data_IF_526551267265
#
_entry.id   IF_526551267265
#
_cell.length_a   1.000
_cell.length_b   1.000
_cell.length_c   1.000
_cell.angle_alpha   90.00
_cell.angle_beta   90.00
_cell.angle_gamma   90.00
#
_symmetry.space_group_name_H-M   'P 1'
#
loop_
_entity.id
_entity.type
_entity.pdbx_description
1 polymer ?
#
# COMPACT_ATOMS: atom_id res chain seq x y z
N UNK A 1 -1.08 61.63 -29.95
CA UNK A 1 -2.34 60.44 -30.27
C UNK A 1 -2.97 61.07 -31.66
N UNK A 2 -1.61 60.43 -32.74
CA UNK A 2 -2.28 60.28 -34.13
C UNK A 2 -1.72 59.21 -35.32
N UNK A 3 -0.68 58.56 -34.48
CA UNK A 3 0.10 57.61 -34.93
C UNK A 3 -0.26 56.31 -35.40
N UNK A 4 -0.97 56.07 -34.05
CA UNK A 4 -1.46 54.65 -33.89
C UNK A 4 -2.90 54.20 -34.86
N UNK A 5 -3.09 54.86 -35.72
CA UNK A 5 -4.55 55.35 -35.92
C UNK A 5 -4.48 54.93 -37.67
N UNK A 6 -3.37 54.84 -37.96
CA UNK A 6 -3.37 54.57 -39.17
C UNK A 6 -2.83 53.26 -39.74
N UNK A 7 -2.13 52.29 -39.01
CA UNK A 7 -1.67 51.31 -39.37
C UNK A 7 -2.69 49.88 -38.86
N UNK A 8 -4.21 50.63 -38.69
CA UNK A 8 -5.28 49.63 -38.86
C UNK A 8 -6.50 49.49 -40.08
N UNK A 9 -5.49 50.05 -41.39
CA UNK A 9 -6.01 49.52 -42.38
C UNK A 9 -4.71 49.42 -43.14
N UNK A 10 -5.11 48.44 -43.78
CA UNK A 10 -4.36 46.98 -44.67
C UNK A 10 -3.93 46.24 -43.71
N UNK A 11 -4.13 44.55 -43.45
CA UNK A 11 -4.60 43.88 -44.47
C UNK A 11 -6.04 42.91 -43.92
N UNK A 12 -7.08 42.89 -45.03
CA UNK A 12 -7.41 41.69 -45.02
C UNK A 12 -6.96 40.43 -45.69
N UNK A 13 -6.80 39.36 -44.91
CA UNK A 13 -6.48 38.33 -45.56
C UNK A 13 -7.16 37.64 -46.86
N UNK A 14 -5.92 37.58 -47.54
CA UNK A 14 -6.73 37.15 -49.36
C UNK A 14 -8.10 35.90 -48.66
N UNK A 15 -8.92 36.27 -48.78
CA UNK A 15 -10.10 35.49 -49.07
C UNK A 15 -9.84 34.94 -50.64
N UNK A 16 -9.18 33.72 -50.56
CA UNK A 16 -9.21 32.96 -51.65
C UNK A 16 -10.95 32.48 -52.02
N UNK A 17 -11.56 33.02 -52.74
CA UNK A 17 -12.83 32.53 -53.25
C UNK A 17 -13.17 31.85 -54.02
N UNK A 18 -12.81 30.39 -54.21
CA UNK A 18 -12.56 29.89 -55.48
C UNK A 18 -13.60 29.38 -55.58
N UNK A 19 -14.13 29.09 -56.95
CA UNK A 19 -15.63 28.79 -57.28
C UNK A 19 -15.30 27.38 -58.24
N UNK A 20 -16.31 26.63 -57.57
CA UNK A 20 -16.56 25.34 -57.79
C UNK A 20 -17.74 24.66 -58.83
N UNK A 21 -18.05 23.74 -60.01
CA UNK A 21 -19.05 23.29 -60.50
C UNK A 21 -18.79 21.80 -60.24
N UNK A 22 -20.30 21.63 -59.75
CA UNK A 22 -20.63 20.53 -59.21
C UNK A 22 -20.80 19.63 -60.34
N UNK A 23 -19.77 18.59 -60.40
CA UNK A 23 -19.99 17.47 -61.86
C UNK A 23 -20.94 16.46 -61.47
N UNK A 24 -20.78 15.30 -60.32
CA UNK A 24 -21.68 14.78 -60.09
C UNK A 24 -21.52 14.35 -58.32
N UNK A 25 -22.76 14.17 -58.05
CA UNK A 25 -23.27 13.95 -56.49
C UNK A 25 -23.94 12.34 -56.34
N UNK A 26 -22.88 11.86 -55.67
CA UNK A 26 -23.73 10.95 -54.56
C UNK A 26 -24.38 11.22 -53.30
N UNK A 27 -24.77 9.91 -52.58
CA UNK A 27 -25.12 9.78 -51.66
C UNK A 27 -24.11 10.03 -50.14
N UNK A 28 -23.06 10.22 -50.37
CA UNK A 28 -22.02 10.66 -49.36
C UNK A 28 -21.13 11.86 -49.94
N UNK A 29 -20.85 11.29 -51.26
CA UNK A 29 -19.51 12.53 -52.12
C UNK A 29 -20.16 13.20 -53.08
N UNK A 30 -19.44 14.64 -53.30
CA UNK A 30 -19.52 15.10 -54.48
C UNK A 30 -18.02 15.37 -55.35
N UNK A 31 -18.45 15.46 -56.62
CA UNK A 31 -17.20 15.78 -57.12
C UNK A 31 -17.22 17.60 -57.70
N UNK A 32 -16.18 18.12 -57.11
CA UNK A 32 -16.33 19.72 -57.66
C UNK A 32 -15.59 19.57 -58.96
N UNK A 33 -15.64 20.34 -59.88
CA UNK A 33 -14.49 21.04 -60.47
C UNK A 33 -13.97 22.30 -60.58
N UNK A 34 -12.75 22.55 -60.22
CA UNK A 34 -12.58 24.06 -60.86
C UNK A 34 -12.46 24.52 -62.37
N UNK A 35 -12.19 25.63 -62.67
CA UNK A 35 -11.79 26.06 -64.07
C UNK A 35 -10.75 25.90 -64.66
N UNK A 36 -9.50 25.57 -63.75
CA UNK A 36 -8.23 24.99 -64.69
C UNK A 36 -8.30 23.01 -64.32
N UNK A 37 -9.52 22.62 -64.86
CA UNK A 37 -10.10 21.44 -64.97
C UNK A 37 -9.07 20.55 -63.07
N UNK A 38 -9.37 21.00 -62.32
CA UNK A 38 -8.81 20.25 -61.37
C UNK A 38 -10.28 19.72 -60.88
N UNK A 39 -10.35 18.31 -60.13
CA UNK A 39 -11.50 17.88 -59.47
C UNK A 39 -11.15 17.39 -58.12
N UNK A 40 -11.38 17.69 -57.18
CA UNK A 40 -11.88 17.58 -55.74
C UNK A 40 -13.53 16.79 -55.26
N UNK A 41 -12.85 15.60 -54.45
CA UNK A 41 -13.88 15.21 -53.76
C UNK A 41 -14.02 15.70 -52.80
N UNK A 42 -15.57 16.14 -52.54
CA UNK A 42 -16.09 16.66 -51.28
C UNK A 42 -16.97 16.01 -51.14
N UNK A 43 -17.27 15.56 -49.36
CA UNK A 43 -18.19 15.24 -48.43
C UNK A 43 -19.72 16.09 -49.20
N UNK A 44 -20.63 15.11 -49.58
CA UNK A 44 -21.76 15.72 -50.08
C UNK A 44 -22.87 16.29 -48.82
N UNK A 45 -22.57 15.86 -47.46
CA UNK A 45 -23.17 16.51 -46.50
C UNK A 45 -22.71 17.82 -45.81
N UNK A 46 -21.33 18.23 -46.51
CA UNK A 46 -20.95 19.88 -46.60
C UNK A 46 -21.42 21.16 -46.94
N UNK A 47 -21.81 20.38 -48.33
CA UNK A 47 -22.49 21.76 -49.57
C UNK A 47 -24.42 21.88 -49.22
N UNK A 48 -24.60 23.53 -49.59
CA UNK A 48 -25.54 23.26 -48.93
C UNK A 48 -26.65 23.10 -49.41
N UNK A 49 -27.97 22.84 -49.11
CA UNK A 49 -29.19 22.05 -49.33
C UNK A 49 -30.08 22.52 -50.35
N UNK A 50 -30.50 21.66 -51.56
CA UNK A 50 -30.56 22.07 -52.71
C UNK A 50 -29.82 22.04 -54.08
N UNK A 51 -28.38 21.80 -53.80
CA UNK A 51 -27.41 21.94 -54.77
C UNK A 51 -27.27 20.27 -55.46
N UNK A 52 -27.97 20.75 -57.02
CA UNK A 52 -27.65 19.08 -58.07
C UNK A 52 -26.30 19.33 -58.77
N UNK A 53 -26.20 18.12 -59.58
CA UNK A 53 -25.66 18.35 -60.60
C UNK A 53 -25.61 19.26 -61.55
N UNK A 54 -23.93 20.24 -61.89
CA UNK A 54 -24.20 21.79 -62.61
C UNK A 54 -24.14 22.52 -62.34
N UNK A 55 -24.75 22.74 -60.73
CA UNK A 55 -24.91 23.88 -59.54
C UNK A 55 -23.73 24.40 -59.48
N UNK A 56 -23.40 25.39 -59.75
CA UNK A 56 -21.93 26.30 -58.83
C UNK A 56 -21.72 27.12 -57.69
N UNK A 57 -20.88 26.27 -56.96
CA UNK A 57 -20.80 26.73 -55.18
C UNK A 57 -19.28 27.16 -55.24
N UNK A 58 -19.71 28.72 -54.40
CA UNK A 58 -18.66 28.94 -53.99
C UNK A 58 -17.84 28.83 -52.04
N UNK A 59 -16.67 28.22 -52.50
CA UNK A 59 -16.22 27.77 -51.11
C UNK A 59 -15.40 29.14 -50.33
N UNK A 60 -15.45 29.39 -49.53
CA UNK A 60 -14.28 30.74 -49.09
C UNK A 60 -13.80 29.67 -47.88
N UNK A 61 -12.23 29.55 -48.16
CA UNK A 61 -11.72 29.37 -47.23
C UNK A 61 -10.74 30.26 -46.75
N UNK A 62 -10.80 30.43 -45.64
CA UNK A 62 -10.13 31.20 -44.54
C UNK A 62 -9.42 30.95 -43.37
N UNK A 63 -8.48 31.37 -43.07
CA UNK A 63 -7.64 30.28 -41.66
C UNK A 63 -8.01 31.57 -40.47
N UNK A 64 -8.86 30.53 -39.60
CA UNK A 64 -9.43 30.57 -38.31
C UNK A 64 -8.46 30.53 -37.25
N UNK A 65 -7.83 31.64 -37.01
CA UNK A 65 -6.75 32.06 -36.29
C UNK A 65 -6.84 31.90 -34.64
N UNK A 66 -8.05 32.49 -34.39
CA UNK A 66 -8.62 32.44 -33.26
C UNK A 66 -8.97 30.85 -32.59
N UNK A 67 -9.50 30.17 -33.82
CA UNK A 67 -10.07 28.28 -33.30
C UNK A 67 -8.68 27.79 -33.20
N UNK A 68 -7.46 27.90 -34.05
CA UNK A 68 -6.04 27.91 -33.70
C UNK A 68 -6.02 27.73 -32.35
N UNK A 69 -5.40 29.16 -32.00
CA UNK A 69 -5.38 29.54 -30.30
C UNK A 69 -6.37 28.89 -29.44
N UNK A 70 -7.55 28.59 -29.68
CA UNK A 70 -8.54 28.05 -28.55
C UNK A 70 -8.28 26.60 -28.41
N UNK A 71 -8.18 25.63 -29.79
CA UNK A 71 -7.48 24.76 -29.55
C UNK A 71 -5.89 24.18 -29.15
N UNK A 72 -4.74 24.95 -28.99
CA UNK A 72 -3.54 25.01 -28.41
C UNK A 72 -4.27 25.16 -27.11
N UNK A 73 -4.39 26.30 -26.74
CA UNK A 73 -4.98 26.23 -24.94
C UNK A 73 -5.73 24.82 -24.47
N UNK A 74 -6.32 24.44 -25.13
CA UNK A 74 -6.82 23.48 -24.90
C UNK A 74 -6.35 22.19 -24.48
N UNK A 75 -5.42 21.92 -25.71
CA UNK A 75 -4.43 20.68 -25.83
C UNK A 75 -3.49 20.85 -24.86
N UNK A 76 -2.34 21.80 -24.43
CA UNK A 76 -1.76 22.42 -23.49
C UNK A 76 -2.68 22.34 -22.22
N UNK A 77 -3.92 22.61 -21.59
CA UNK A 77 -4.72 21.63 -20.72
C UNK A 77 -4.68 20.47 -20.44
N UNK A 78 -5.08 19.89 -21.50
CA UNK A 78 -5.11 18.30 -21.43
C UNK A 78 -3.86 17.55 -21.44
N UNK A 79 -2.69 17.91 -21.67
CA UNK A 79 -1.53 17.60 -21.32
C UNK A 79 -0.83 17.82 -19.77
N UNK A 80 -1.42 19.04 -19.20
CA UNK A 80 -1.00 19.27 -18.03
C UNK A 80 -1.74 18.75 -17.10
N UNK A 81 -2.90 18.25 -17.45
CA UNK A 81 -3.86 17.37 -16.51
C UNK A 81 -3.46 16.09 -16.53
N UNK A 82 -2.80 15.77 -17.27
CA UNK A 82 -2.06 14.31 -17.82
C UNK A 82 -1.00 13.87 -16.79
N UNK A 83 -0.12 15.00 -16.91
CA UNK A 83 1.12 15.11 -16.31
C UNK A 83 0.72 15.23 -14.94
N UNK A 84 -0.22 15.65 -14.30
CA UNK A 84 -0.48 16.17 -13.15
C UNK A 84 -0.92 14.41 -12.42
N UNK A 85 -1.89 13.83 -13.26
CA UNK A 85 -2.70 12.74 -12.86
C UNK A 85 -1.87 11.57 -12.61
N UNK A 86 -0.76 11.46 -13.58
CA UNK A 86 0.12 10.32 -13.83
C UNK A 86 1.71 9.99 -13.86
N UNK A 87 1.81 11.48 -14.17
CA UNK A 87 3.60 12.16 -13.64
C UNK A 87 4.10 13.05 -12.60
N UNK A 88 3.15 13.36 -11.91
CA UNK A 88 3.73 14.16 -10.84
C UNK A 88 3.80 13.38 -9.34
N UNK A 89 3.86 12.15 -9.35
CA UNK A 89 3.96 11.39 -8.10
C UNK A 89 5.25 11.02 -8.31
N UNK A 90 6.01 11.43 -7.03
CA UNK A 90 7.45 10.63 -6.74
C UNK A 90 7.24 9.45 -5.61
N UNK A 91 7.75 8.31 -6.49
CA UNK A 91 7.98 6.89 -5.69
C UNK A 91 8.53 6.82 -4.64
N UNK A 92 8.17 6.73 -3.31
CA UNK A 92 8.78 6.60 -2.12
C UNK A 92 9.65 5.37 -1.67
N UNK A 93 10.67 4.77 -1.47
CA UNK A 93 11.35 3.41 -1.15
C UNK A 93 10.31 3.08 -0.08
N UNK A 94 10.23 1.58 0.81
CA UNK A 94 9.57 1.29 1.33
C UNK A 94 10.38 1.54 3.09
N UNK A 95 9.81 1.88 3.91
CA UNK A 95 11.05 1.92 4.92
C UNK A 95 10.47 0.84 6.35
N UNK A 96 11.75 0.30 6.47
CA UNK A 96 11.88 -0.73 6.84
C UNK A 96 11.67 -0.45 8.56
N UNK A 97 11.17 -1.33 9.63
CA UNK A 97 11.55 -1.12 11.00
C UNK A 97 11.51 -2.58 11.52
N UNK A 98 12.25 -2.58 12.98
CA UNK A 98 12.24 -4.05 13.67
C UNK A 98 11.25 -3.51 14.91
N UNK A 99 9.84 -4.54 14.84
CA UNK A 99 9.27 -4.49 15.75
C UNK A 99 9.21 -4.95 16.98
N UNK A 100 10.44 -6.32 16.87
CA UNK A 100 10.38 -7.24 17.92
C UNK A 100 11.27 -7.84 17.42
N UNK A 101 12.51 -8.37 18.58
CA UNK A 101 13.27 -9.74 18.47
C UNK A 101 13.26 -10.42 19.87
N UNK A 102 13.38 -11.46 19.30
CA UNK A 102 13.82 -12.96 20.17
C UNK A 102 15.17 -13.65 19.84
N UNK A 103 15.26 -14.37 20.49
CA UNK A 103 16.46 -15.75 20.50
C UNK A 103 16.68 -16.45 19.22
N UNK A 104 15.47 -16.43 18.54
CA UNK A 104 15.59 -17.41 16.80
C UNK A 104 14.30 -16.69 15.96
N UNK A 105 14.00 -15.85 16.54
CA UNK A 105 13.05 -14.82 15.31
C UNK A 105 12.95 -13.55 15.80
N UNK A 106 12.43 -12.38 14.86
CA UNK A 106 12.52 -11.45 14.75
C UNK A 106 11.08 -10.77 13.64
N UNK A 107 10.53 -10.09 14.35
CA UNK A 107 9.25 -9.34 13.42
C UNK A 107 9.70 -8.24 12.91
N UNK A 108 9.74 -7.68 11.58
CA UNK A 108 10.09 -7.30 10.72
C UNK A 108 8.89 -6.37 10.24
N UNK A 109 8.44 -4.75 10.37
CA UNK A 109 7.11 -4.10 9.77
C UNK A 109 7.73 -3.02 8.90
N UNK A 110 7.41 -2.55 7.78
CA UNK A 110 7.11 -1.72 6.78
C UNK A 110 6.41 -0.24 7.19
N UNK A 111 6.40 0.67 6.85
CA UNK A 111 5.63 1.58 6.98
C UNK A 111 4.46 1.71 5.71
N UNK A 112 3.56 2.51 5.74
CA UNK A 112 2.44 2.49 5.30
C UNK A 112 3.06 2.93 3.77
N UNK A 113 2.89 1.77 2.80
CA UNK A 113 3.17 1.77 1.17
C UNK A 113 2.35 2.80 0.64
N UNK A 114 3.21 3.92 -0.17
CA UNK A 114 1.76 4.92 -0.94
C UNK A 114 3.06 5.02 -2.17
N UNK A 115 2.23 4.29 -3.04
CA UNK A 115 2.49 3.80 -4.51
C UNK A 115 1.78 5.03 -5.61
N UNK A 116 0.97 5.91 -5.09
CA UNK A 116 0.15 6.42 -5.82
C UNK A 116 -1.01 5.89 -6.63
N UNK A 117 -0.70 6.18 -8.27
CA UNK A 117 -1.82 5.44 -8.89
C UNK A 117 -1.23 3.83 -9.39
N UNK A 118 -0.08 3.86 -8.89
CA UNK A 118 0.93 2.65 -9.35
C UNK A 118 -0.08 0.96 -8.44
N UNK A 119 0.70 0.12 -9.47
CA UNK A 119 -0.33 -1.62 -9.47
C UNK A 119 1.36 -2.09 -8.66
N UNK A 120 0.87 -2.39 -7.07
CA UNK A 120 2.01 -3.22 -6.23
C UNK A 120 1.84 -5.14 -7.00
N UNK A 121 3.38 -4.73 -7.91
CA UNK A 121 3.73 -6.19 -8.67
C UNK A 121 3.92 -7.50 -7.37
N UNK A 122 4.70 -7.23 -6.54
CA UNK A 122 5.68 -8.10 -5.53
C UNK A 122 6.56 -7.43 -4.23
N UNK A 123 6.35 -7.43 -3.27
CA UNK A 123 6.86 -7.79 -1.84
C UNK A 123 7.61 -8.57 -1.68
N UNK A 124 9.40 -8.40 -1.44
CA UNK A 124 9.84 -9.57 -1.15
C UNK A 124 11.04 -9.49 -0.44
N UNK A 125 11.03 -9.97 1.12
CA UNK A 125 11.72 -9.85 1.85
C UNK A 125 13.46 -10.46 1.49
N UNK A 126 14.84 -9.84 1.62
CA UNK A 126 15.94 -10.63 2.25
C UNK A 126 16.67 -10.44 3.19
N UNK A 127 17.13 -11.98 3.51
CA UNK A 127 18.30 -11.77 4.83
C UNK A 127 19.42 -12.10 4.27
N UNK A 128 20.48 -10.96 4.65
CA UNK A 128 21.80 -10.98 4.53
C UNK A 128 21.99 -11.17 2.55
N UNK A 129 21.24 -10.51 2.13
CA UNK A 129 21.31 -10.50 0.40
C UNK A 129 20.61 -11.58 0.03
N UNK A 130 20.13 -12.41 0.31
CA UNK A 130 19.30 -13.76 0.10
C UNK A 130 17.84 -13.40 0.17
N UNK A 131 17.05 -13.74 -0.75
CA UNK A 131 15.54 -13.52 -0.38
C UNK A 131 14.90 -14.43 -0.15
N UNK A 132 13.97 -14.46 1.13
CA UNK A 132 13.09 -15.31 1.67
C UNK A 132 12.51 -15.92 1.16
N UNK A 133 11.54 -17.03 1.06
CA UNK A 133 10.64 -17.81 0.51
C UNK A 133 9.51 -17.11 1.47
N UNK A 134 9.40 -16.65 1.75
CA UNK A 134 8.32 -15.50 2.50
C UNK A 134 6.68 -15.75 1.81
N UNK A 135 5.39 -16.13 1.98
CA UNK A 135 4.07 -15.07 1.19
C UNK A 135 3.72 -14.27 1.71
N UNK A 136 4.51 -12.96 1.21
CA UNK A 136 3.84 -11.57 1.70
C UNK A 136 2.87 -11.06 1.14
N UNK A 137 2.23 -9.94 0.97
CA UNK A 137 0.79 -9.61 0.64
C UNK A 137 1.50 -9.24 -0.66
N UNK A 138 0.14 -9.56 -1.36
CA UNK A 138 0.28 -9.17 -3.36
C UNK A 138 -0.60 -8.29 -3.09
N UNK A 139 -1.25 -7.44 -2.59
CA UNK A 139 -2.31 -6.19 -2.84
C UNK A 139 -1.81 -4.80 -2.26
N UNK A 140 -1.39 -3.98 -2.45
CA UNK A 140 -1.32 -2.83 -1.87
C UNK A 140 -2.00 -2.76 -0.26
N UNK A 141 -3.63 -3.29 -0.27
CA UNK A 141 -4.34 -2.69 0.78
C UNK A 141 -4.00 -3.94 1.70
N UNK A 142 -3.88 -5.39 1.30
CA UNK A 142 -3.30 -6.19 2.06
C UNK A 142 -1.97 -6.01 2.73
N UNK A 143 -1.19 -5.19 2.27
CA UNK A 143 0.07 -5.02 2.56
C UNK A 143 0.05 -3.77 3.59
N UNK A 144 -0.81 -3.20 3.25
CA UNK A 144 -0.79 -1.90 4.73
C UNK A 144 -1.46 -2.33 5.86
N UNK A 145 -2.05 -3.31 5.11
CA UNK A 145 -2.88 -3.70 6.88
C UNK A 145 -2.66 -4.94 7.30
N UNK A 146 -1.69 -5.95 6.95
CA UNK A 146 -0.88 -7.13 7.55
C UNK A 146 0.84 -6.38 7.23
N UNK A 147 0.97 -4.92 7.50
CA UNK A 147 2.53 -4.62 7.17
C UNK A 147 3.93 -4.92 7.99
N UNK A 148 3.65 -6.38 8.24
CA UNK A 148 5.10 -6.92 8.98
C UNK A 148 4.92 -8.79 8.51
N UNK A 149 5.75 -8.94 9.20
CA UNK A 149 5.87 -10.35 8.65
C UNK A 149 7.30 -10.74 9.97
N UNK A 150 6.97 -12.41 10.51
CA UNK A 150 7.82 -12.89 11.46
C UNK A 150 8.71 -13.99 10.89
N UNK A 151 9.95 -13.37 10.62
CA UNK A 151 11.27 -14.66 10.30
C UNK A 151 11.65 -15.28 11.91
N UNK A 152 11.57 -16.60 11.26
CA UNK A 152 11.91 -18.07 12.62
C UNK A 152 13.43 -18.72 11.93
N UNK A 153 13.58 -19.27 12.62
CA UNK A 153 14.50 -20.21 12.42
C UNK A 153 15.61 -19.23 12.26
N UNK A 154 15.92 -18.05 13.15
CA UNK A 154 17.19 -17.51 12.91
C UNK A 154 18.20 -18.58 13.88
N UNK A 155 19.60 -17.96 14.16
CA UNK A 155 20.68 -18.58 15.04
C UNK A 155 20.68 -17.65 16.96
N UNK A 156 21.06 -18.07 17.63
CA UNK A 156 21.44 -17.31 19.01
C UNK A 156 22.49 -16.30 18.87
N UNK A 157 21.94 -14.83 19.07
CA UNK A 157 23.33 -13.74 19.51
C UNK A 157 23.88 -13.56 17.64
N UNK A 158 22.88 -13.98 16.72
CA UNK A 158 23.70 -13.71 15.41
C UNK A 158 23.72 -12.18 14.80
N UNK A 159 24.44 -11.50 13.98
CA UNK A 159 23.87 -10.41 13.70
C UNK A 159 23.13 -10.60 11.85
N UNK A 160 22.26 -9.68 11.94
CA UNK A 160 21.43 -10.31 10.56
C UNK A 160 21.07 -8.87 10.06
N UNK A 161 21.17 -9.22 8.55
CA UNK A 161 20.48 -7.58 7.81
C UNK A 161 19.50 -8.11 7.02
N UNK A 162 18.71 -7.04 6.93
CA UNK A 162 17.42 -7.38 6.56
C UNK A 162 16.82 -5.99 5.63
N UNK A 163 16.24 -6.45 4.36
CA UNK A 163 16.06 -5.29 3.47
C UNK A 163 14.23 -5.84 2.62
N UNK A 164 13.31 -4.84 2.17
CA UNK A 164 12.73 -5.09 1.57
C UNK A 164 12.47 -4.88 -0.25
N UNK A 165 12.63 -5.25 -0.64
CA UNK A 165 12.31 -5.25 -2.70
C UNK A 165 10.80 -5.30 -2.44
N UNK A 166 10.18 -3.58 -3.21
CA UNK A 166 8.98 -3.85 -3.33
C UNK A 166 8.79 -3.65 -5.13
N UNK A 167 8.25 -4.20 -6.16
CA UNK A 167 7.97 -3.92 -7.53
C UNK A 167 6.81 -3.12 -7.81
N UNK A 168 7.20 -2.07 -8.15
CA UNK A 168 5.50 -1.64 -8.75
C UNK A 168 5.15 -1.95 -10.43
N UNK A 169 4.69 -1.12 -11.08
CA UNK A 169 4.64 -0.94 -12.59
C UNK A 169 5.16 0.43 -12.88
N UNK A 170 5.76 0.94 -11.98
CA UNK A 170 6.86 2.33 -12.39
C UNK A 170 8.43 1.56 -12.04
N UNK A 171 8.27 0.44 -11.16
CA UNK A 171 9.62 0.40 -10.95
C UNK A 171 10.05 -0.96 -9.81
N UNK A 172 11.28 -0.89 -9.49
CA UNK A 172 11.48 -1.60 -8.42
C UNK A 172 12.20 -0.35 -7.43
N UNK A 173 11.59 -0.22 -5.97
CA UNK A 173 12.58 -0.15 -4.76
C UNK A 173 12.54 -0.70 -3.63
N UNK A 174 13.73 0.06 -3.18
CA UNK A 174 14.29 -1.15 -1.92
C UNK A 174 14.53 -0.18 -0.91
N UNK A 175 14.13 -0.97 0.28
CA UNK A 175 14.44 -0.27 1.62
C UNK A 175 15.94 -0.29 1.94
N UNK A 176 15.78 1.01 2.72
CA UNK A 176 17.55 0.70 3.53
C UNK A 176 17.37 -0.59 4.53
N UNK A 177 18.67 -1.28 4.69
CA UNK A 177 18.81 -2.34 5.32
C UNK A 177 19.00 -1.97 6.59
N UNK A 178 18.08 -2.91 7.52
CA UNK A 178 17.90 -3.02 8.90
C UNK A 178 18.47 -4.18 9.46
N UNK A 179 19.87 -3.51 10.43
CA UNK A 179 20.07 -5.14 11.46
C UNK A 179 19.91 -4.96 12.46
N UNK A 180 19.73 -6.84 12.73
CA UNK A 180 19.19 -6.97 13.90
C UNK A 180 20.16 -8.03 14.55
N UNK A 181 20.30 -7.48 15.51
CA UNK A 181 20.85 -9.00 16.87
C UNK A 181 20.41 -9.89 17.39
N UNK A 182 19.95 -11.11 16.84
CA UNK A 182 18.93 -12.18 17.98
C UNK A 182 19.69 -11.70 19.29
N UNK A 183 18.86 -12.22 20.04
CA UNK A 183 18.94 -12.24 21.59
C UNK A 183 19.90 -13.44 22.20
N UNK A 184 20.39 -13.57 22.68
CA UNK A 184 21.41 -14.33 23.98
C UNK A 184 19.83 -15.14 24.46
N UNK A 185 20.01 -16.08 24.78
CA UNK A 185 19.46 -16.88 25.99
C UNK A 185 19.15 -16.34 27.35
N UNK A 186 19.78 -15.43 27.94
CA UNK A 186 20.41 -14.36 29.03
C UNK A 186 19.39 -13.20 29.19
N UNK A 187 19.43 -12.81 27.60
CA UNK A 187 18.52 -11.54 27.10
C UNK A 187 16.82 -12.25 27.15
N UNK A 188 16.16 -11.74 28.16
CA UNK A 188 14.80 -11.78 28.12
C UNK A 188 14.10 -10.73 28.09
N UNK A 189 14.20 -9.66 27.70
CA UNK A 189 13.64 -8.69 27.03
C UNK A 189 12.46 -8.78 25.58
N UNK A 190 12.71 -9.63 24.72
CA UNK A 190 12.17 -10.42 23.92
C UNK A 190 11.03 -10.76 24.60
N UNK A 191 10.56 -11.24 25.70
CA UNK A 191 9.41 -12.25 25.91
C UNK A 191 8.30 -11.38 26.16
N UNK A 192 7.09 -11.30 25.32
CA UNK A 192 5.83 -11.05 25.09
C UNK A 192 5.08 -11.84 25.76
N UNK A 193 4.38 -12.15 26.90
CA UNK A 193 3.33 -12.82 27.29
C UNK A 193 1.94 -12.55 27.41
N UNK A 194 0.44 -13.19 26.81
CA UNK A 194 -0.74 -13.09 26.83
C UNK A 194 -1.34 -13.58 28.15
N UNK A 195 -1.91 -14.03 28.95
CA UNK A 195 -2.51 -14.10 30.12
C UNK A 195 -4.37 -14.96 29.76
N UNK A 196 -4.39 -16.04 29.62
CA UNK A 196 -5.39 -16.86 29.87
C UNK A 196 -5.81 -16.97 31.51
N UNK A 197 -7.02 -17.92 31.58
CA UNK A 197 -7.54 -18.34 32.90
C UNK A 197 -6.69 -18.93 33.86
N UNK A 198 -6.42 -18.61 35.35
CA UNK A 198 -6.00 -19.18 36.78
C UNK A 198 -7.22 -19.95 37.04
N UNK A 199 -6.28 -20.40 38.27
CA UNK A 199 -7.36 -21.09 39.18
C UNK A 199 -7.70 -20.60 40.78
N UNK A 200 -6.91 -19.46 41.47
CA UNK A 200 -7.28 -18.68 42.08
C UNK A 200 -8.28 -17.04 41.53
N UNK A 201 -8.08 -17.24 40.32
CA UNK A 201 -9.23 -16.37 39.75
C UNK A 201 -10.70 -16.58 40.06
N UNK A 202 -11.17 -17.50 39.87
CA UNK A 202 -12.29 -18.04 39.94
C UNK A 202 -13.16 -18.27 41.47
N UNK A 203 -11.78 -18.07 42.84
CA UNK A 203 -12.26 -18.35 43.96
C UNK A 203 -12.60 -16.80 44.32
N UNK A 204 -12.50 -15.40 43.52
CA UNK A 204 -11.98 -14.32 44.57
C UNK A 204 -14.02 -14.13 44.08
N UNK A 205 -14.42 -13.63 45.73
CA UNK A 205 -15.54 -13.55 45.93
C UNK A 205 -15.96 -11.88 45.61
N UNK A 206 -16.02 -11.59 44.17
CA UNK A 206 -15.74 -10.17 43.39
C UNK A 206 -17.32 -10.45 42.88
N UNK A 207 -17.98 -9.04 43.08
CA UNK A 207 -19.18 -8.45 42.56
C UNK A 207 -19.13 -8.65 40.87
N UNK A 208 -20.37 -9.65 40.12
CA UNK A 208 -20.39 -9.09 39.05
C UNK A 208 -20.16 -7.84 38.09
N UNK A 209 -20.35 -7.02 38.82
CA UNK A 209 -20.42 -5.53 38.25
C UNK A 209 -18.93 -5.08 37.77
N UNK A 210 -18.12 -5.80 38.70
CA UNK A 210 -16.54 -5.56 39.00
C UNK A 210 -15.53 -6.69 38.13
N UNK A 211 -16.46 -7.32 36.93
CA UNK A 211 -15.76 -8.45 36.17
C UNK A 211 -15.53 -7.72 34.93
N UNK A 212 -16.06 -6.33 34.63
CA UNK A 212 -15.79 -5.66 33.16
C UNK A 212 -14.19 -4.94 33.26
N UNK A 213 -14.18 -4.67 34.26
CA UNK A 213 -13.25 -3.44 33.93
C UNK A 213 -12.26 -3.29 35.01
N UNK A 214 -11.42 -4.93 35.30
CA UNK A 214 -9.95 -5.16 35.69
C UNK A 214 -9.67 -6.07 35.52
N UNK A 215 -8.46 -5.94 34.93
CA UNK A 215 -7.14 -6.84 34.57
C UNK A 215 -7.60 -8.05 35.17
N UNK A 216 -6.96 -9.25 34.18
CA UNK A 216 -6.57 -10.03 34.52
C UNK A 216 -5.70 -10.98 36.01
N UNK A 217 -4.66 -9.76 36.28
CA UNK A 217 -3.32 -9.76 37.15
C UNK A 217 -4.47 -9.07 38.22
N UNK A 218 -5.30 -8.55 38.37
CA UNK A 218 -5.83 -8.33 39.91
C UNK A 218 -6.59 -9.05 40.40
N UNK A 219 -7.67 -10.05 39.15
CA UNK A 219 -8.38 -11.35 39.73
C UNK A 219 -7.48 -12.57 40.41
N UNK A 220 -6.27 -12.74 39.52
CA UNK A 220 -5.20 -13.76 39.85
C UNK A 220 -4.44 -13.23 40.61
N UNK A 221 -3.76 -13.44 41.67
CA UNK A 221 -2.50 -13.59 42.81
C UNK A 221 -1.11 -13.75 41.93
N UNK A 222 -1.74 -15.33 40.90
CA UNK A 222 -0.73 -15.77 40.30
C UNK A 222 -0.21 -15.16 39.35
N UNK A 223 -1.47 -14.39 38.58
CA UNK A 223 -0.98 -13.67 37.30
C UNK A 223 -0.47 -12.31 37.61
N UNK A 224 -1.16 -12.01 39.03
CA UNK A 224 -0.11 -10.64 39.34
C UNK A 224 1.56 -11.09 39.55
N UNK A 225 1.61 -11.72 40.02
CA UNK A 225 3.27 -12.44 39.90
C UNK A 225 3.87 -12.44 38.72
N UNK A 226 3.23 -12.94 37.94
CA UNK A 226 3.51 -13.27 36.63
C UNK A 226 4.00 -12.06 36.12
N UNK A 227 3.16 -10.98 36.25
CA UNK A 227 3.09 -9.22 35.70
C UNK A 227 4.35 -9.14 36.17
N UNK A 228 4.39 -9.03 37.74
CA UNK A 228 5.93 -8.55 38.06
C UNK A 228 7.22 -8.85 37.45
N UNK A 229 7.32 -10.36 37.61
CA UNK A 229 8.00 -11.31 36.92
C UNK A 229 8.31 -10.62 35.57
N UNK A 230 7.47 -10.62 34.91
CA UNK A 230 7.60 -10.34 32.96
C UNK A 230 8.12 -9.05 33.38
N UNK A 231 7.80 -7.99 34.36
CA UNK A 231 8.16 -6.71 33.97
C UNK A 231 10.07 -6.79 34.81
N UNK A 232 10.09 -6.96 35.61
CA UNK A 232 11.72 -7.31 36.22
C UNK A 232 12.23 -8.17 35.16
N UNK A 233 12.33 -8.88 34.58
CA UNK A 233 13.08 -9.42 33.29
C UNK A 233 13.30 -8.86 32.15
N UNK A 234 12.46 -7.70 32.39
CA UNK A 234 12.39 -6.83 30.98
C UNK A 234 11.07 -7.30 29.53
N UNK A 235 10.51 -8.13 30.02
CA UNK A 235 9.82 -8.57 28.99
C UNK A 235 8.67 -7.60 29.12
N UNK A 236 7.31 -7.88 28.24
CA UNK A 236 6.19 -7.42 28.30
C UNK A 236 4.72 -8.09 28.50
N UNK A 237 3.66 -7.77 29.52
CA UNK A 237 2.80 -8.66 28.93
C UNK A 237 1.54 -7.63 28.14
N UNK A 238 0.17 -8.59 27.18
CA UNK A 238 -0.65 -8.20 26.70
C UNK A 238 -1.91 -8.29 26.89
N UNK A 239 -3.02 -7.84 27.17
CA UNK A 239 -4.43 -8.55 27.18
C UNK A 239 -4.65 -9.21 25.82
N UNK A 240 -4.09 -8.73 24.97
CA UNK A 240 -4.53 -9.54 23.58
C UNK A 240 -3.71 -9.96 23.09
N UNK A 241 -4.26 -11.43 22.08
CA UNK A 241 -3.39 -11.90 21.62
C UNK A 241 -2.76 -11.62 20.17
N UNK A 242 -1.78 -10.89 19.87
CA UNK A 242 -1.06 -10.45 18.11
C UNK A 242 0.30 -11.49 18.31
N UNK A 243 0.75 -10.96 17.14
CA UNK A 243 1.78 -11.71 16.29
C UNK A 243 3.00 -11.57 17.24
N UNK A 244 3.00 -10.14 18.29
CA UNK A 244 4.55 -10.13 19.72
C UNK A 244 4.42 -11.11 20.34
N UNK A 245 3.26 -11.49 20.67
CA UNK A 245 2.87 -13.25 21.61
C UNK A 245 3.86 -13.70 21.41
N UNK A 246 4.89 -14.24 22.49
CA UNK A 246 5.57 -15.05 22.64
C UNK A 246 5.18 -16.27 22.93
N UNK A 247 4.53 -16.52 24.16
CA UNK A 247 4.29 -17.41 25.26
C UNK A 247 2.53 -16.86 25.97
N UNK A 248 1.79 -17.83 25.80
CA UNK A 248 0.35 -17.55 26.46
C UNK A 248 0.50 -18.32 27.83
N UNK A 249 0.13 -17.82 28.89
CA UNK A 249 0.16 -18.29 29.92
C UNK A 249 -1.17 -18.54 30.57
N UNK A 250 -1.28 -20.01 31.02
CA UNK A 250 -2.81 -20.15 31.67
C UNK A 250 -2.56 -21.51 32.63
N UNK A 251 -3.65 -21.36 33.80
CA UNK A 251 -3.64 -23.18 34.26
C UNK A 251 -5.12 -23.45 33.67
N UNK A 252 -5.89 -22.99 33.35
CA UNK A 252 -7.09 -23.57 32.80
C UNK A 252 -7.32 -23.33 31.44
N UNK A 253 -7.56 -24.54 30.61
CA UNK A 253 -6.95 -24.56 29.44
C UNK A 253 -9.02 -24.59 28.58
N UNK A 254 -9.13 -23.03 28.75
CA UNK A 254 -10.50 -22.82 28.35
C UNK A 254 -10.40 -21.53 27.54
N UNK A 255 -11.66 -20.79 27.37
CA UNK A 255 -11.54 -19.71 26.54
C UNK A 255 -10.97 -19.02 24.93
N UNK A 256 -11.82 -17.57 24.34
CA UNK A 256 -11.34 -17.60 23.12
C UNK A 256 -9.95 -17.46 22.81
N UNK A 257 -9.45 -16.59 23.68
CA UNK A 257 -7.82 -16.47 23.89
C UNK A 257 -6.87 -17.41 23.99
N UNK A 258 -7.31 -18.67 24.69
CA UNK A 258 -6.43 -20.12 24.48
C UNK A 258 -6.73 -20.76 23.31
N UNK A 259 -8.38 -20.85 22.55
CA UNK A 259 -7.98 -21.03 21.39
C UNK A 259 -7.35 -20.52 20.16
N UNK A 260 -7.30 -18.84 20.35
CA UNK A 260 -6.75 -18.53 19.71
C UNK A 260 -4.72 -18.22 19.20
N UNK A 261 -4.91 -18.77 20.49
CA UNK A 261 -3.40 -18.90 20.95
C UNK A 261 -2.66 -20.78 20.49
N UNK A 262 -4.02 -21.54 20.41
CA UNK A 262 -3.65 -22.44 19.88
C UNK A 262 -3.58 -22.53 18.31
N UNK A 263 -4.49 -21.66 17.56
CA UNK A 263 -4.98 -21.50 16.17
C UNK A 263 -3.29 -20.81 15.91
N UNK A 264 -3.01 -19.99 16.40
CA UNK A 264 -1.54 -19.37 16.20
C UNK A 264 0.15 -20.08 16.44
N UNK A 265 -0.29 -21.42 17.34
CA UNK A 265 0.61 -22.43 17.86
C UNK A 265 1.88 -21.78 18.26
N UNK A 266 1.32 -20.53 19.18
CA UNK A 266 1.81 -20.32 20.79
C UNK A 266 1.64 -20.43 21.74
N UNK A 267 3.13 -21.11 22.22
CA UNK A 267 3.32 -21.68 22.96
C UNK A 267 2.46 -21.29 24.66
N UNK A 268 1.59 -22.72 25.55
CA UNK A 268 0.83 -22.44 26.17
C UNK A 268 1.21 -23.35 27.08
N UNK A 269 1.94 -22.16 28.46
CA UNK A 269 2.80 -22.80 29.61
C UNK A 269 2.02 -22.53 30.84
N UNK A 270 2.14 -23.01 31.76
CA UNK A 270 2.00 -22.95 33.16
C UNK A 270 3.11 -22.04 34.03
N UNK A 271 1.90 -21.15 34.79
CA UNK A 271 3.23 -20.17 35.33
C UNK A 271 4.57 -20.31 35.80
N UNK A 272 5.07 -21.44 36.36
CA UNK A 272 6.62 -21.72 36.75
C UNK A 272 6.97 -21.46 35.57
N UNK A 273 7.00 -21.83 34.42
CA UNK A 273 7.74 -21.37 33.44
C UNK A 273 8.60 -19.89 33.52
N UNK A 274 7.93 -18.50 33.79
CA UNK A 274 8.28 -17.48 34.10
C UNK A 274 8.79 -17.39 35.04
N UNK A 275 8.58 -18.02 35.95
CA UNK A 275 9.51 -18.24 37.50
C UNK A 275 10.68 -19.14 37.30
N UNK A 276 10.64 -19.84 36.51
CA UNK A 276 11.99 -20.56 36.38
C UNK A 276 12.80 -19.93 35.37
N UNK A 277 12.79 -19.06 34.62
CA UNK A 277 12.88 -17.84 33.73
C UNK A 277 13.94 -16.82 34.19
N UNK A 278 13.17 -16.06 35.16
CA UNK A 278 13.23 -15.26 36.34
C UNK A 278 14.48 -16.01 36.84
N UNK A 279 15.00 -17.27 37.55
CA UNK A 279 15.26 -17.77 38.98
C UNK A 279 16.84 -17.73 38.34
N UNK A 280 16.79 -18.64 37.15
CA UNK A 280 18.10 -19.21 36.03
C UNK A 280 18.49 -18.10 35.44
N UNK A 281 17.95 -17.07 35.41
CA UNK A 281 17.94 -15.88 34.17
C UNK A 281 18.47 -16.35 33.40
N UNK A 282 17.96 -17.15 32.32
CA UNK A 282 17.40 -17.39 31.14
C UNK A 282 16.22 -18.27 30.70
N UNK A 283 16.14 -18.10 29.19
CA UNK A 283 15.15 -18.77 28.14
C UNK A 283 14.73 -20.43 29.02
N UNK A 284 14.15 -20.47 29.76
CA UNK A 284 13.55 -22.12 29.73
C UNK A 284 13.19 -22.37 28.45
N UNK A 285 12.88 -23.80 28.18
CA UNK A 285 12.64 -24.63 26.93
C UNK A 285 10.73 -24.45 27.82
N UNK A 286 9.45 -24.13 26.49
CA UNK A 286 8.51 -23.73 27.11
C UNK A 286 7.94 -25.61 27.53
N UNK A 287 8.56 -26.58 26.22
CA UNK A 287 7.43 -27.78 26.25
C UNK A 287 7.63 -28.59 27.98
N UNK A 288 8.09 -28.15 28.59
CA UNK A 288 8.77 -28.68 30.04
C UNK A 288 7.33 -28.36 30.84
N UNK A 289 6.58 -27.07 30.46
CA UNK A 289 5.80 -26.46 31.22
C UNK A 289 4.17 -26.34 30.44
N UNK A 290 4.43 -27.31 29.31
CA UNK A 290 2.82 -27.10 28.68
C UNK A 290 1.83 -27.91 29.80
N UNK A 291 0.21 -27.71 29.60
CA UNK A 291 -0.93 -28.21 30.48
C UNK A 291 -0.21 -29.38 30.13
N UNK A 292 -0.37 -30.41 31.25
CA UNK A 292 -0.46 -32.13 30.78
C UNK A 292 -2.49 -32.08 30.20
N UNK A 293 -2.03 -33.05 29.39
CA UNK A 293 -3.45 -33.45 28.80
C UNK A 293 -3.76 -34.29 29.66
#
# INVERSE_FOLDING_TARGET
MQVLAEISKSIAPPSDKSQFTVGKIDAGMAVLLTCENQQIEFPSILLPEGVKTGSVVCINVTRDTVQEVSRKINFDKLQDAIFHEFGSFVQHPPVLSVRSTTQTSCIIEWSKLDIGKDRLLGLHLFKNNQRLPLNLPKTLKSANINNFVKVSGLELNLDYEFSLEMKTSSGTFWSDAVKVKTHSLDNLTGIVVAFGQFEDASNSNLNPDDLENKSITKRSATAGKCAEVIEKVGGKWSTQIDINVTHFICQIPSGPQYDLATAYNIPIVKPEWIFACEADRKLQPALTYYLSR
#
